data_IF_351372098231
#
_entry.id   IF_351372098231
#
_cell.length_a   1.000
_cell.length_b   1.000
_cell.length_c   1.000
_cell.angle_alpha   90.00
_cell.angle_beta   90.00
_cell.angle_gamma   90.00
#
_symmetry.space_group_name_H-M   'P 1'
#
loop_
_entity.id
_entity.type
_entity.pdbx_description
1 polymer ?
#
# COMPACT_ATOMS: atom_id res chain seq x y z
N UNK A 1 -3.30 -13.08 -18.70
CA UNK A 1 -3.41 -13.65 -17.66
C UNK A 1 -3.38 -12.70 -16.29
N UNK A 2 -2.63 -11.48 -16.52
CA UNK A 2 -3.11 -10.43 -15.00
C UNK A 2 -4.41 -10.22 -14.55
N UNK A 3 -5.23 -10.21 -15.23
CA UNK A 3 -6.69 -9.89 -15.56
C UNK A 3 -7.41 -11.37 -14.36
N UNK A 4 -6.90 -12.50 -14.84
CA UNK A 4 -7.42 -13.61 -14.43
C UNK A 4 -7.12 -13.38 -12.69
N UNK A 5 -5.51 -13.04 -12.25
CA UNK A 5 -4.95 -12.92 -10.96
C UNK A 5 -5.78 -11.61 -10.15
N UNK A 6 -6.19 -10.65 -11.08
CA UNK A 6 -6.62 -9.54 -10.26
C UNK A 6 -7.78 -9.79 -9.71
N UNK A 7 -8.74 -10.52 -10.59
CA UNK A 7 -9.89 -11.38 -10.47
C UNK A 7 -10.06 -12.38 -9.23
N UNK A 8 -9.09 -13.14 -9.25
CA UNK A 8 -8.95 -14.26 -8.34
C UNK A 8 -8.63 -12.93 -7.32
N UNK A 9 -7.94 -11.92 -6.77
CA UNK A 9 -7.51 -11.23 -5.88
C UNK A 9 -8.96 -10.70 -5.16
N UNK A 10 -9.51 -10.20 -5.76
CA UNK A 10 -10.89 -9.58 -5.81
C UNK A 10 -11.93 -10.39 -5.03
N UNK A 11 -11.86 -11.50 -5.99
CA UNK A 11 -12.45 -12.52 -5.13
C UNK A 11 -12.32 -12.81 -4.14
N UNK A 12 -10.92 -13.50 -3.83
CA UNK A 12 -10.68 -13.93 -2.30
C UNK A 12 -10.69 -12.73 -1.10
N UNK A 13 -10.57 -11.73 -1.68
CA UNK A 13 -11.23 -10.42 -0.59
C UNK A 13 -12.27 -10.29 0.01
N UNK A 14 -13.26 -10.39 -1.33
CA UNK A 14 -14.79 -10.87 -0.73
C UNK A 14 -15.11 -11.55 0.18
N UNK A 15 -14.55 -13.27 -0.50
CA UNK A 15 -14.63 -14.16 0.23
C UNK A 15 -14.55 -13.94 1.88
N UNK A 16 -12.99 -13.15 1.87
CA UNK A 16 -12.99 -12.81 3.43
C UNK A 16 -13.47 -11.75 4.24
N UNK A 17 -14.68 -11.55 3.30
CA UNK A 17 -15.12 -10.12 3.80
C UNK A 17 -16.28 -10.38 4.27
N UNK A 18 -17.17 -11.55 3.39
CA UNK A 18 -18.09 -12.60 3.87
C UNK A 18 -18.01 -13.18 4.78
N UNK A 19 -16.67 -13.83 4.83
CA UNK A 19 -16.34 -14.56 6.48
C UNK A 19 -16.35 -14.24 7.59
N UNK A 20 -16.15 -12.86 7.39
CA UNK A 20 -15.91 -11.99 8.71
C UNK A 20 -17.04 -11.29 8.93
N UNK A 21 -18.57 -11.37 8.30
CA UNK A 21 -19.61 -10.82 8.54
C UNK A 21 -20.15 -12.53 8.68
N UNK A 22 -20.06 -13.23 8.42
CA UNK A 22 -20.59 -14.44 8.87
C UNK A 22 -20.29 -15.15 10.04
N UNK A 23 -18.74 -14.72 10.82
CA UNK A 23 -18.23 -14.58 12.29
C UNK A 23 -19.20 -13.86 13.03
N UNK A 24 -19.09 -12.11 12.66
CA UNK A 24 -19.40 -11.85 13.32
C UNK A 24 -21.11 -12.14 13.76
N UNK A 25 -21.79 -12.30 12.31
CA UNK A 25 -23.10 -12.53 13.20
C UNK A 25 -23.35 -13.90 14.06
N UNK A 26 -22.26 -15.02 13.83
CA UNK A 26 -22.13 -15.87 15.10
C UNK A 26 -21.84 -15.35 16.37
N UNK A 27 -21.39 -14.82 16.35
CA UNK A 27 -21.17 -13.77 17.99
C UNK A 27 -21.75 -13.25 18.49
N UNK A 28 -22.30 -12.60 17.54
CA UNK A 28 -23.47 -11.99 17.78
C UNK A 28 -24.66 -12.71 18.16
N UNK A 29 -24.89 -13.71 17.52
CA UNK A 29 -26.32 -14.46 17.70
C UNK A 29 -26.10 -15.61 19.23
N UNK A 30 -24.78 -15.67 19.75
CA UNK A 30 -24.20 -16.31 21.06
C UNK A 30 -24.28 -15.46 21.99
N UNK A 31 -24.33 -14.15 21.99
CA UNK A 31 -24.85 -13.16 22.77
C UNK A 31 -26.53 -12.66 22.93
N UNK A 32 -27.43 -13.70 22.31
CA UNK A 32 -28.27 -13.44 22.71
C UNK A 32 -29.19 -12.51 21.82
N UNK A 33 -28.64 -11.82 21.10
CA UNK A 33 -28.77 -10.83 20.05
C UNK A 33 -29.30 -11.20 18.63
N UNK A 34 -30.15 -9.97 17.95
CA UNK A 34 -30.58 -10.45 16.76
C UNK A 34 -29.78 -9.92 15.67
N UNK A 35 -28.91 -11.27 14.91
CA UNK A 35 -27.75 -10.74 14.19
C UNK A 35 -27.95 -10.17 12.68
N UNK A 36 -29.51 -10.20 12.44
CA UNK A 36 -29.87 -9.14 11.15
C UNK A 36 -29.77 -7.97 11.58
N UNK A 37 -30.39 -7.85 12.82
CA UNK A 37 -30.96 -6.19 13.36
C UNK A 37 -29.72 -5.76 13.61
N UNK A 38 -28.57 -6.27 14.39
CA UNK A 38 -27.39 -5.66 14.94
C UNK A 38 -26.17 -5.99 13.57
N UNK A 39 -26.25 -6.92 12.55
CA UNK A 39 -24.76 -6.54 11.79
C UNK A 39 -25.78 -6.20 10.43
N UNK A 40 -26.38 -7.49 9.91
CA UNK A 40 -27.00 -7.00 8.60
C UNK A 40 -27.29 -5.54 8.37
N UNK A 41 -28.29 -4.84 9.31
CA UNK A 41 -28.94 -3.38 8.82
C UNK A 41 -28.22 -2.52 9.63
N UNK A 42 -26.96 -2.78 10.24
CA UNK A 42 -25.64 -1.32 10.27
C UNK A 42 -24.69 -1.53 9.26
N UNK A 43 -24.60 -2.91 7.98
CA UNK A 43 -23.93 -2.78 6.89
C UNK A 43 -24.35 -2.30 5.98
N UNK A 44 -23.34 -1.07 5.42
CA UNK A 44 -23.59 -0.08 4.15
C UNK A 44 -23.11 -0.85 3.03
N UNK A 45 -23.25 -2.11 2.16
CA UNK A 45 -22.65 -2.43 1.18
C UNK A 45 -22.12 -2.15 -0.09
N UNK A 46 -22.96 -0.72 -0.21
CA UNK A 46 -22.15 -0.08 -1.25
C UNK A 46 -20.91 1.14 -0.64
N UNK A 47 -21.58 1.64 0.72
CA UNK A 47 -19.96 2.27 1.27
C UNK A 47 -18.75 1.72 1.27
N UNK A 48 -18.94 0.42 2.13
CA UNK A 48 -17.80 -0.69 2.06
C UNK A 48 -17.55 -1.13 0.54
N UNK A 49 -17.92 -1.18 -0.44
CA UNK A 49 -17.39 -1.21 -1.59
C UNK A 49 -16.68 -0.01 -2.20
N UNK A 50 -17.53 0.65 -1.85
CA UNK A 50 -16.54 2.59 -2.13
C UNK A 50 -15.02 2.54 -1.66
N UNK A 51 -15.11 2.42 0.28
CA UNK A 51 -13.99 2.48 0.30
C UNK A 51 -13.27 1.70 0.63
N UNK A 52 -13.45 0.51 -0.30
CA UNK A 52 -13.07 -0.26 -0.40
C UNK A 52 -11.75 -0.31 -1.90
N UNK A 53 -12.36 0.16 -2.74
CA UNK A 53 -12.21 0.36 -4.00
C UNK A 53 -11.01 1.73 -3.91
N UNK A 54 -11.39 2.95 -3.23
CA UNK A 54 -10.77 4.12 -2.88
C UNK A 54 -9.44 3.74 -2.20
N UNK A 55 -9.88 2.78 -0.98
CA UNK A 55 -8.63 2.80 -0.11
C UNK A 55 -7.40 2.06 -0.98
N UNK A 56 -7.96 1.08 -2.03
CA UNK A 56 -6.73 0.51 -2.80
C UNK A 56 -6.25 1.27 -4.15
N UNK A 57 -7.21 1.84 -4.42
CA UNK A 57 -6.43 3.02 -5.20
C UNK A 57 -5.67 4.11 -4.58
N UNK A 58 -5.96 4.38 -3.22
CA UNK A 58 -4.94 5.32 -2.06
C UNK A 58 -3.97 4.56 -1.96
N UNK A 59 -3.81 3.11 -1.63
CA UNK A 59 -2.89 2.97 -1.27
C UNK A 59 -1.81 2.53 -1.92
N UNK A 60 -2.12 2.02 -3.82
CA UNK A 60 -1.50 2.37 -4.33
C UNK A 60 -0.93 3.48 -4.98
N UNK A 61 -1.41 4.68 -4.79
CA UNK A 61 -0.90 5.58 -5.16
C UNK A 61 0.16 6.25 -3.92
N UNK A 62 0.09 5.69 -2.72
CA UNK A 62 0.73 6.18 -1.46
C UNK A 62 1.81 5.15 -2.01
N UNK A 63 2.07 3.99 -2.07
CA UNK A 63 3.45 2.87 -2.66
C UNK A 63 3.89 2.94 -3.63
N UNK A 64 3.31 4.11 -4.64
CA UNK A 64 3.91 4.33 -6.06
C UNK A 64 5.51 4.46 -6.28
N UNK A 65 5.74 5.60 -4.91
CA UNK A 65 7.57 5.39 -5.02
C UNK A 65 7.93 4.45 -5.03
N UNK A 66 7.81 3.82 -3.87
CA UNK A 66 8.49 2.72 -4.15
C UNK A 66 8.57 1.42 -4.74
N UNK A 67 7.71 1.18 -5.27
CA UNK A 67 7.35 -0.03 -6.44
C UNK A 67 8.21 1.16 -7.50
N UNK A 68 8.04 2.15 -8.11
CA UNK A 68 8.78 2.94 -8.60
C UNK A 68 10.14 2.66 -8.66
N UNK A 69 11.02 3.19 -7.49
CA UNK A 69 12.10 2.66 -7.31
C UNK A 69 12.51 1.33 -7.58
N UNK A 70 12.17 0.37 -6.89
CA UNK A 70 12.34 -1.29 -7.13
C UNK A 70 12.20 -1.38 -8.57
N UNK A 71 11.68 -0.67 -9.66
CA UNK A 71 11.71 -0.35 -10.95
C UNK A 71 12.62 -0.13 -11.79
N UNK A 72 13.24 0.42 -10.99
CA UNK A 72 14.83 1.73 -11.67
C UNK A 72 15.74 0.19 -11.03
N UNK A 73 15.57 -0.10 -9.81
CA UNK A 73 16.46 -0.70 -9.71
C UNK A 73 16.93 -1.94 -9.93
N UNK A 74 15.57 -2.97 -10.87
CA UNK A 74 15.57 -4.40 -11.77
C UNK A 74 16.28 -3.60 -13.00
N UNK A 75 15.28 -2.49 -13.56
CA UNK A 75 16.09 -2.00 -14.53
C UNK A 75 17.73 -1.57 -14.82
N UNK A 76 18.33 -1.05 -13.67
CA UNK A 76 19.51 -1.25 -14.29
C UNK A 76 20.64 -2.48 -13.64
N UNK A 77 19.92 -3.15 -12.39
CA UNK A 77 20.57 -4.31 -11.94
C UNK A 77 20.69 -5.61 -13.00
N UNK A 78 22.15 -6.01 -13.51
CA UNK A 78 22.56 -6.97 -14.30
C UNK A 78 22.19 -8.50 -13.03
N UNK A 79 22.30 -8.41 -11.65
CA UNK A 79 22.33 -9.04 -10.88
C UNK A 79 22.33 -8.79 -9.77
N UNK A 80 21.00 -9.67 -9.00
CA UNK A 80 20.64 -9.50 -7.72
C UNK A 80 19.89 -7.54 -7.48
N UNK A 81 18.59 -7.49 -8.32
CA UNK A 81 18.34 -6.35 -8.19
C UNK A 81 17.54 -5.89 -6.94
N UNK A 82 17.27 -6.42 -6.04
CA UNK A 82 16.63 -6.44 -4.94
C UNK A 82 18.03 -5.81 -4.04
N UNK A 83 19.19 -6.27 -3.74
CA UNK A 83 20.76 -5.82 -3.31
C UNK A 83 20.39 -4.72 -3.93
N UNK A 84 20.11 -4.21 -5.11
CA UNK A 84 20.87 -2.84 -5.44
C UNK A 84 19.75 -1.63 -5.72
N UNK A 85 18.52 -2.54 -5.26
CA UNK A 85 17.45 -1.44 -4.69
C UNK A 85 17.64 -0.72 -3.22
N UNK A 86 17.88 -2.00 -2.34
CA UNK A 86 18.03 -1.63 -0.66
C UNK A 86 19.17 -1.02 0.01
N UNK A 87 20.18 -1.65 -0.53
CA UNK A 87 21.91 -1.43 -0.22
C UNK A 87 21.92 0.09 -0.06
N UNK A 88 21.48 1.26 -1.27
CA UNK A 88 22.00 2.51 -1.56
C UNK A 88 20.77 2.88 -0.62
N UNK A 89 19.75 2.72 -0.12
CA UNK A 89 18.72 3.27 0.83
C UNK A 89 18.97 3.20 2.15
N UNK A 90 19.77 1.75 2.24
CA UNK A 90 20.22 1.62 3.79
C UNK A 90 21.07 2.27 4.18
N UNK A 91 22.16 2.24 2.74
CA UNK A 91 23.35 3.45 3.19
C UNK A 91 23.39 4.51 3.17
N UNK A 92 22.26 5.41 2.80
CA UNK A 92 21.68 6.73 2.70
C UNK A 92 21.25 6.96 4.36
N UNK A 93 20.49 5.86 4.54
CA UNK A 93 20.19 6.26 6.39
C UNK A 93 20.65 6.14 7.09
N UNK A 94 22.23 5.14 6.93
CA UNK A 94 23.02 4.99 7.85
C UNK A 94 24.12 6.24 8.13
N UNK A 95 24.51 6.72 7.01
CA UNK A 95 25.00 7.74 6.47
C UNK A 95 24.52 9.31 7.48
N UNK A 96 23.51 9.47 6.84
CA UNK A 96 22.16 10.50 7.75
C UNK A 96 22.16 10.24 9.18
N UNK A 97 22.16 9.51 9.63
CA UNK A 97 22.06 9.33 11.26
C UNK A 97 23.71 8.99 11.93
N UNK A 98 24.76 8.97 11.19
CA UNK A 98 26.05 9.01 11.05
C UNK A 98 26.38 10.65 11.48
N UNK A 99 26.28 10.87 10.41
CA UNK A 99 26.89 12.26 9.81
C UNK A 99 25.90 13.76 10.37
N UNK A 100 24.74 13.34 10.17
CA UNK A 100 23.69 14.65 10.54
C UNK A 100 22.95 14.38 11.84
N UNK A 101 23.42 12.90 12.26
CA UNK A 101 22.26 12.67 13.84
C UNK A 101 20.29 13.09 13.43
N UNK A 102 19.83 13.13 12.34
CA UNK A 102 18.69 13.29 11.62
C UNK A 102 18.30 11.35 10.91
N UNK A 103 17.15 11.60 10.60
CA UNK A 103 16.45 10.56 10.37
C UNK A 103 15.18 10.62 9.17
N UNK A 104 15.45 12.00 8.35
CA UNK A 104 15.06 12.08 7.36
C UNK A 104 14.22 11.05 6.36
N UNK A 105 15.37 10.52 5.73
CA UNK A 105 15.34 9.65 5.17
C UNK A 105 14.76 8.46 5.38
N UNK A 106 15.11 7.85 6.90
CA UNK A 106 14.25 6.97 7.12
C UNK A 106 12.68 7.12 7.51
N UNK A 107 12.16 8.37 7.86
CA UNK A 107 10.94 8.78 7.84
C UNK A 107 10.15 8.50 6.57
N UNK A 108 11.15 9.43 5.72
CA UNK A 108 10.37 9.58 3.92
C UNK A 108 9.76 8.04 3.70
N UNK A 109 11.13 7.50 3.82
CA UNK A 109 10.45 5.86 3.55
C UNK A 109 9.63 4.99 4.24
N UNK A 110 9.81 5.34 5.34
CA UNK A 110 8.65 4.25 6.25
C UNK A 110 7.50 5.00 6.28
N UNK A 111 7.38 5.90 6.11
CA UNK A 111 5.75 6.97 5.62
C UNK A 111 4.94 6.35 4.73
N UNK A 112 6.28 5.38 3.56
CA UNK A 112 5.50 5.17 2.40
C UNK A 112 5.53 3.71 2.67
N UNK A 113 5.58 3.00 3.20
CA UNK A 113 5.73 1.57 3.75
C UNK A 113 4.10 0.84 4.35
N UNK A 114 3.12 0.74 4.04
CA UNK A 114 1.99 0.46 4.67
C UNK A 114 2.24 -0.25 6.17
N UNK A 115 2.29 0.59 7.64
CA UNK A 115 2.64 -0.29 8.11
C UNK A 115 2.13 0.00 9.34
N UNK A 116 1.78 -1.17 10.48
CA UNK A 116 1.07 -0.90 11.75
C UNK A 116 1.59 -0.42 12.56
N UNK A 117 1.55 0.95 13.24
CA UNK A 117 2.13 1.49 14.76
C UNK A 117 1.45 1.77 15.59
N UNK A 118 1.85 1.53 17.01
CA UNK A 118 1.03 0.98 17.89
C UNK A 118 -1.00 0.77 17.81
N UNK A 119 -0.92 -0.01 17.05
CA UNK A 119 -2.26 -0.57 16.90
C UNK A 119 -3.15 0.21 15.35
N UNK A 120 -2.77 1.23 15.15
CA UNK A 120 -2.91 2.18 14.21
C UNK A 120 -2.23 2.26 12.64
N UNK A 121 -2.92 2.20 11.72
CA UNK A 121 -2.64 2.00 10.15
C UNK A 121 -2.56 3.38 9.83
N UNK A 122 -0.78 3.44 9.50
CA UNK A 122 -0.88 4.75 8.30
C UNK A 122 -1.80 5.25 7.13
N UNK A 123 -2.15 4.23 6.97
CA UNK A 123 -2.65 3.95 5.56
C UNK A 123 -3.95 2.96 5.87
N UNK A 124 -5.37 3.35 6.57
CA UNK A 124 -5.96 1.83 6.65
C UNK A 124 -7.37 2.16 6.34
N UNK A 125 -8.08 0.75 6.09
CA UNK A 125 -9.27 0.81 5.85
C UNK A 125 -9.89 0.48 7.51
N UNK A 126 -10.78 1.36 7.34
CA UNK A 126 -11.90 1.30 8.60
C UNK A 126 -13.39 1.09 7.98
N UNK A 127 -13.96 0.44 8.92
CA UNK A 127 -15.01 0.16 8.34
C UNK A 127 -16.27 0.81 8.25
N UNK A 128 -16.03 2.14 8.64
CA UNK A 128 -16.98 3.22 8.13
C UNK A 128 -16.44 4.48 6.95
N UNK A 129 -14.94 4.53 6.78
CA UNK A 129 -14.68 4.97 5.27
C UNK A 129 -12.89 5.11 5.62
N UNK A 130 -12.56 5.68 4.62
CA UNK A 130 -10.90 6.02 3.91
C UNK A 130 -10.66 7.14 4.88
N UNK A 131 -9.60 7.32 5.51
CA UNK A 131 -9.01 8.63 6.11
C UNK A 131 -8.43 9.53 5.49
N UNK A 132 -9.03 10.11 5.01
CA UNK A 132 -8.48 11.19 3.95
C UNK A 132 -7.92 11.94 5.08
N UNK A 133 -8.91 12.18 5.92
CA UNK A 133 -7.72 13.25 7.01
C UNK A 133 -6.35 13.31 7.41
N UNK A 134 -5.66 12.29 7.29
CA UNK A 134 -4.44 11.80 7.97
C UNK A 134 -3.79 11.79 6.92
N UNK A 135 -4.23 11.70 5.65
CA UNK A 135 -3.28 11.31 4.16
C UNK A 135 -2.30 13.05 4.05
N UNK A 136 -0.80 12.91 3.97
CA UNK A 136 -0.18 14.23 3.94
C UNK A 136 0.10 14.24 2.33
N UNK A 137 -1.03 15.10 1.93
CA UNK A 137 -0.90 15.18 0.31
C UNK A 137 0.33 15.93 -0.22
N UNK A 138 0.99 16.63 0.28
CA UNK A 138 1.93 17.11 0.01
C UNK A 138 3.09 15.91 0.13
N UNK A 139 3.36 14.81 1.08
CA UNK A 139 4.17 13.87 1.00
C UNK A 139 3.74 12.99 -0.27
N UNK A 140 2.38 13.10 -0.20
CA UNK A 140 1.67 12.34 -1.27
C UNK A 140 2.61 12.66 -3.07
N UNK A 141 2.17 13.85 -2.92
CA UNK A 141 2.06 14.08 -4.00
C UNK A 141 3.96 14.50 -4.82
N UNK A 142 4.90 14.36 -3.79
CA UNK A 142 5.69 14.25 -3.91
C UNK A 142 6.71 13.09 -4.18
N UNK A 143 6.31 12.18 -3.24
CA UNK A 143 6.10 10.53 -3.90
C UNK A 143 5.79 10.68 -5.11
N UNK A 144 4.47 11.01 -5.67
CA UNK A 144 3.99 10.76 -6.61
C UNK A 144 4.84 11.06 -8.09
N UNK A 145 5.44 11.95 -7.60
CA UNK A 145 6.73 12.68 -8.90
C UNK A 145 7.71 11.91 -8.78
N UNK A 146 8.01 11.59 -7.63
CA UNK A 146 9.53 10.30 -7.28
C UNK A 146 8.87 9.25 -8.28
N UNK A 147 7.82 9.16 -8.54
CA UNK A 147 7.16 7.30 -8.99
C UNK A 147 7.56 7.86 -10.84
N UNK A 148 6.99 9.18 -10.98
CA UNK A 148 6.99 9.40 -12.24
C UNK A 148 8.40 9.60 -13.10
N UNK A 149 9.51 9.82 -12.35
CA UNK A 149 10.82 9.86 -12.80
C UNK A 149 11.69 8.59 -12.50
N UNK A 150 11.09 7.71 -11.78
CA UNK A 150 11.55 6.37 -11.87
C UNK A 150 11.07 5.58 -12.69
N UNK A 151 9.76 5.48 -12.86
CA UNK A 151 9.04 4.99 -13.93
C UNK A 151 10.03 5.64 -15.56
N UNK A 152 9.79 6.90 -15.94
CA UNK A 152 10.65 6.82 -17.11
C UNK A 152 11.78 6.61 -17.16
N UNK A 153 12.46 6.85 -15.69
CA UNK A 153 14.19 6.15 -16.07
C UNK A 153 14.09 4.79 -16.54
N UNK A 154 13.71 3.99 -15.61
CA UNK A 154 13.29 2.42 -15.44
C UNK A 154 13.01 2.04 -17.57
N UNK A 155 12.25 2.81 -17.96
CA UNK A 155 11.80 2.92 -19.54
C UNK A 155 13.07 2.79 -20.79
N UNK A 156 13.28 4.53 -19.84
CA UNK A 156 14.66 4.80 -21.00
C UNK A 156 15.75 3.60 -20.66
N UNK A 157 16.23 3.41 -19.70
CA UNK A 157 17.19 2.26 -19.23
C UNK A 157 16.78 1.13 -19.74
N UNK A 158 15.82 0.18 -20.30
CA UNK A 158 15.28 -0.93 -20.83
C UNK A 158 15.38 -0.65 -22.33
N UNK A 159 14.88 0.18 -22.66
CA UNK A 159 14.69 0.76 -24.29
C UNK A 159 16.62 0.86 -24.37
N UNK A 160 17.45 1.34 -23.80
CA UNK A 160 18.66 1.34 -24.35
C UNK A 160 19.50 0.12 -23.99
N UNK A 161 18.80 -0.77 -23.41
CA UNK A 161 19.88 -1.64 -23.05
C UNK A 161 19.34 -3.27 -23.65
N UNK A 162 18.53 -2.59 -24.44
CA UNK A 162 18.13 -3.89 -25.52
C UNK A 162 18.69 -3.67 -26.83
N UNK A 163 19.34 -2.53 -26.79
CA UNK A 163 19.51 -2.28 -28.36
C UNK A 163 21.20 -2.30 -28.28
N UNK A 164 21.98 -3.46 -27.52
CA UNK A 164 23.17 -3.22 -27.22
C UNK A 164 22.98 -5.12 -27.06
#
# INVERSE_FOLDING_TARGET
DVYKRQALYIGVSMLLQLSFVLLAMLMVWRMDMDPFVTVLANIRFGDLLLDQVGGWLMTALWVAPVYGWFLLASAWAKRAPFIVAVAPVIGIMLLEGFLLGTDYVYAAVISHIPHYVGGESVVGFYINGVFWQEVDLFSMFCGLVFAAITLIGSIYLRRYRFDI
#
